data_IF_416572722905
#
_entry.id   IF_416572722905
#
_cell.length_a   1.000
_cell.length_b   1.000
_cell.length_c   1.000
_cell.angle_alpha   90.00
_cell.angle_beta   90.00
_cell.angle_gamma   90.00
#
_symmetry.space_group_name_H-M   'P 1'
#
loop_
_entity.id
_entity.type
_entity.pdbx_description
1 polymer ?
#
# COMPACT_ATOMS: atom_id res chain seq x y z
N UNK A 1 13.60 -38.61 0.02
CA UNK A 1 13.01 -38.30 0.86
C UNK A 1 13.84 -37.04 1.62
N UNK A 2 13.34 -35.63 0.78
CA UNK A 2 14.39 -34.18 0.89
C UNK A 2 13.91 -33.94 2.49
N UNK A 3 14.63 -33.48 2.87
CA UNK A 3 14.77 -32.49 4.48
C UNK A 3 13.87 -31.50 3.81
N UNK A 4 13.05 -31.41 4.61
CA UNK A 4 11.89 -29.88 4.39
C UNK A 4 12.54 -29.09 5.51
N UNK A 5 14.05 -28.71 4.38
CA UNK A 5 14.88 -27.30 5.37
C UNK A 5 13.76 -25.99 6.28
N UNK A 6 14.11 -25.62 7.12
CA UNK A 6 13.09 -24.97 7.71
C UNK A 6 12.36 -23.65 6.60
N UNK A 7 11.70 -23.82 6.53
CA UNK A 7 10.53 -23.13 5.14
C UNK A 7 10.10 -21.52 5.37
N UNK A 8 10.81 -21.16 6.37
CA UNK A 8 10.51 -19.74 7.38
C UNK A 8 10.95 -18.50 6.24
N UNK A 9 10.35 -17.24 5.97
CA UNK A 9 10.82 -16.24 6.04
C UNK A 9 12.13 -15.49 6.34
N UNK A 10 12.08 -16.19 7.87
CA UNK A 10 12.61 -15.81 9.22
C UNK A 10 14.29 -16.42 9.06
N UNK A 11 14.47 -17.18 8.14
CA UNK A 11 15.66 -17.72 7.91
C UNK A 11 16.38 -17.31 6.51
N UNK A 12 16.01 -16.58 6.07
CA UNK A 12 16.35 -16.16 4.79
C UNK A 12 17.73 -14.97 5.28
N UNK A 13 18.99 -15.18 4.62
CA UNK A 13 20.34 -14.21 5.14
C UNK A 13 20.47 -13.46 3.83
N UNK A 14 20.10 -13.87 2.46
CA UNK A 14 20.36 -13.01 1.48
C UNK A 14 18.90 -12.52 0.56
N UNK A 15 19.50 -11.36 0.09
CA UNK A 15 18.24 -11.06 -1.06
C UNK A 15 17.45 -12.06 -2.35
N UNK A 16 18.47 -12.50 -2.80
CA UNK A 16 18.03 -13.45 -3.98
C UNK A 16 16.88 -14.76 -3.21
N UNK A 17 17.72 -15.34 -2.14
CA UNK A 17 16.27 -16.08 -0.84
C UNK A 17 15.46 -15.80 -1.15
N UNK A 18 15.48 -14.35 -0.54
CA UNK A 18 13.97 -13.57 0.17
C UNK A 18 13.19 -13.28 -1.20
N UNK A 19 13.67 -12.97 -2.49
CA UNK A 19 12.85 -12.58 -3.10
C UNK A 19 12.03 -14.24 -3.82
N UNK A 20 12.89 -15.20 -3.75
CA UNK A 20 12.29 -16.58 -4.34
C UNK A 20 11.41 -17.04 -3.51
N UNK A 21 11.80 -17.01 -2.30
CA UNK A 21 10.87 -17.25 -1.20
C UNK A 21 9.20 -16.52 -1.38
N UNK A 22 9.55 -15.11 -2.05
CA UNK A 22 8.23 -14.29 -1.83
C UNK A 22 7.61 -14.29 -3.31
N UNK A 23 8.63 -14.99 -4.03
CA UNK A 23 7.78 -15.81 -5.72
C UNK A 23 7.42 -16.87 -5.70
N UNK A 24 7.85 -17.86 -4.86
CA UNK A 24 7.68 -19.26 -5.13
C UNK A 24 6.50 -19.75 -3.92
N UNK A 25 6.19 -18.70 -3.27
CA UNK A 25 5.51 -19.24 -1.61
C UNK A 25 4.12 -19.94 -2.12
N UNK A 26 3.67 -20.58 -1.43
CA UNK A 26 2.78 -21.35 -1.38
C UNK A 26 1.73 -21.11 -0.78
N UNK A 27 -0.11 -20.30 -1.26
CA UNK A 27 -0.49 -19.87 0.12
C UNK A 27 -0.36 -20.62 1.74
N UNK A 28 0.11 -19.23 2.21
CA UNK A 28 -0.05 -20.08 3.78
C UNK A 28 -1.20 -19.20 4.70
N UNK A 29 -0.34 -18.84 6.19
CA UNK A 29 -1.15 -18.32 7.12
C UNK A 29 -0.50 -16.62 6.85
N UNK A 30 -1.43 -16.09 7.30
CA UNK A 30 -1.28 -14.61 7.48
C UNK A 30 -0.20 -14.42 8.43
N UNK A 31 1.04 -13.51 8.48
CA UNK A 31 2.37 -13.58 9.27
C UNK A 31 1.87 -11.87 9.72
N UNK A 32 2.03 -11.96 11.23
CA UNK A 32 2.94 -10.47 11.62
C UNK A 32 3.91 -9.52 10.95
N UNK A 33 3.37 -8.23 10.86
CA UNK A 33 4.35 -7.33 9.98
C UNK A 33 5.82 -7.27 10.67
N UNK A 34 5.82 -7.41 11.97
CA UNK A 34 7.52 -7.39 12.10
C UNK A 34 8.17 -8.84 11.24
N UNK A 35 7.68 -10.04 11.40
CA UNK A 35 8.08 -11.01 10.40
C UNK A 35 9.10 -10.40 8.91
N UNK A 36 8.30 -9.15 8.00
CA UNK A 36 8.53 -9.16 6.80
C UNK A 36 9.33 -7.39 7.51
N UNK A 37 9.15 -7.08 8.52
CA UNK A 37 10.48 -5.85 8.70
C UNK A 37 11.83 -6.12 9.23
N UNK A 38 11.58 -7.46 9.86
CA UNK A 38 12.84 -8.20 10.46
C UNK A 38 13.48 -8.50 9.51
N UNK A 39 12.89 -9.55 8.19
CA UNK A 39 13.79 -10.21 7.05
C UNK A 39 14.55 -9.19 6.27
N UNK A 40 13.18 -7.79 6.23
CA UNK A 40 13.46 -6.77 5.30
C UNK A 40 15.09 -6.40 5.33
N UNK A 41 15.29 -6.17 7.27
CA UNK A 41 16.22 -5.32 7.75
C UNK A 41 17.55 -6.42 8.45
N UNK A 42 17.20 -7.60 7.73
CA UNK A 42 17.98 -8.24 8.02
C UNK A 42 19.20 -8.74 6.71
N UNK A 43 18.01 -9.09 5.80
CA UNK A 43 19.52 -8.33 4.43
C UNK A 43 19.67 -7.05 4.31
N UNK A 44 19.54 -6.34 4.35
CA UNK A 44 19.27 -5.12 3.29
C UNK A 44 20.17 -4.08 4.62
N UNK A 45 20.36 -4.54 5.98
CA UNK A 45 21.42 -3.47 7.39
C UNK A 45 22.48 -3.45 6.33
N UNK A 46 23.08 -4.05 5.93
CA UNK A 46 25.08 -4.26 5.02
C UNK A 46 25.06 -3.71 4.16
N UNK A 47 23.93 -3.04 3.76
CA UNK A 47 23.96 -2.19 2.34
C UNK A 47 23.62 -3.21 1.49
N UNK A 48 23.31 -4.15 0.76
CA UNK A 48 23.02 -4.72 0.20
C UNK A 48 22.03 -5.01 -0.34
N UNK A 49 22.29 -4.98 -2.06
CA UNK A 49 21.47 -4.06 -3.22
C UNK A 49 20.34 -4.95 -3.22
N UNK A 50 18.73 -4.29 -4.08
CA UNK A 50 18.11 -5.05 -4.42
C UNK A 50 16.72 -4.11 -3.21
N UNK A 51 17.13 -3.83 -2.29
CA UNK A 51 15.84 -3.40 -1.39
C UNK A 51 14.75 -3.01 -1.79
N UNK A 52 14.96 -2.33 -2.72
CA UNK A 52 13.50 -2.07 -3.37
C UNK A 52 13.51 -3.18 -4.07
N UNK A 53 13.21 -3.96 -4.56
CA UNK A 53 12.89 -5.17 -4.73
C UNK A 53 12.17 -5.77 -3.81
N UNK A 54 12.76 -5.82 -2.59
CA UNK A 54 12.26 -6.98 -1.36
C UNK A 54 11.27 -5.86 -0.70
N UNK A 55 10.97 -4.72 -0.58
CA UNK A 55 10.43 -3.80 -0.33
C UNK A 55 9.13 -3.92 -0.82
N UNK A 56 8.78 -4.03 -2.21
CA UNK A 56 7.43 -3.91 -3.25
C UNK A 56 7.34 -5.55 -3.45
N UNK A 57 7.73 -6.80 -2.89
CA UNK A 57 7.55 -8.15 -3.01
C UNK A 57 7.10 -8.22 -1.58
N UNK A 58 7.58 -7.81 -0.37
CA UNK A 58 7.38 -7.63 0.79
C UNK A 58 5.52 -7.05 1.34
N UNK A 59 5.33 -5.54 0.75
CA UNK A 59 4.42 -4.99 0.63
C UNK A 59 2.98 -5.58 -0.14
N UNK A 60 3.67 -6.07 -0.82
CA UNK A 60 2.54 -6.68 -2.04
C UNK A 60 2.26 -8.04 -1.98
N UNK A 61 2.92 -9.18 -0.85
CA UNK A 61 2.78 -10.24 -0.53
C UNK A 61 1.01 -10.52 0.43
N UNK A 62 0.12 -11.43 -0.06
CA UNK A 62 -0.92 -11.82 0.33
C UNK A 62 -0.92 -11.99 1.61
N UNK A 63 0.00 -12.67 2.61
CA UNK A 63 0.91 -12.80 3.75
C UNK A 63 0.18 -12.04 4.63
N UNK A 64 0.34 -10.58 4.07
CA UNK A 64 0.64 -9.18 4.85
C UNK A 64 -0.42 -8.11 4.21
N UNK A 65 -1.28 -9.12 3.38
CA UNK A 65 -2.38 -7.83 3.35
C UNK A 65 -3.31 -7.26 3.67
N UNK A 66 -3.45 -8.05 4.83
CA UNK A 66 -4.41 -7.18 5.94
C UNK A 66 -3.51 -6.06 7.30
N UNK A 67 -2.22 -6.18 7.02
CA UNK A 67 -1.30 -5.59 7.56
C UNK A 67 -0.26 -4.93 6.81
N UNK A 68 -0.42 -4.80 5.53
CA UNK A 68 0.79 -3.84 4.64
C UNK A 68 0.89 -2.80 4.77
N UNK A 69 0.25 -1.76 5.28
CA UNK A 69 0.59 -0.62 5.88
C UNK A 69 1.54 -0.59 7.02
N UNK A 70 1.71 -1.42 7.94
CA UNK A 70 2.73 -1.69 9.29
C UNK A 70 4.13 -2.24 8.46
N UNK A 71 3.62 -3.19 7.44
CA UNK A 71 5.22 -3.38 6.46
C UNK A 71 5.41 -2.47 5.95
N UNK A 72 4.54 -1.73 5.22
CA UNK A 72 4.85 -0.01 4.53
C UNK A 72 5.89 0.69 5.30
N UNK A 73 4.97 1.07 6.38
CA UNK A 73 5.23 1.79 7.76
C UNK A 73 7.06 1.76 8.58
N UNK A 74 6.78 0.37 8.84
CA UNK A 74 8.49 -0.47 9.11
C UNK A 74 9.69 -0.51 8.11
N UNK A 75 9.33 -0.54 6.96
CA UNK A 75 10.31 -0.64 6.05
C UNK A 75 11.10 0.42 5.36
N UNK A 76 10.10 1.73 5.49
CA UNK A 76 10.51 3.27 5.75
C UNK A 76 10.86 3.50 6.82
N UNK A 77 10.49 3.51 7.95
CA UNK A 77 10.78 4.04 9.32
C UNK A 77 12.46 2.94 9.51
N UNK A 78 12.52 1.78 8.25
CA UNK A 78 14.46 1.51 8.59
C UNK A 78 15.26 2.22 8.33
N UNK A 79 15.04 3.30 7.46
CA UNK A 79 16.04 4.58 6.97
C UNK A 79 16.90 3.39 5.75
N UNK A 80 16.33 2.00 5.52
CA UNK A 80 17.15 1.42 4.61
C UNK A 80 16.77 1.85 2.89
N UNK A 81 15.41 2.44 2.92
CA UNK A 81 14.94 2.75 1.65
C UNK A 81 15.49 4.11 1.58
N UNK A 82 16.32 4.50 0.24
CA UNK A 82 16.41 6.22 0.55
C UNK A 82 15.02 7.21 -0.15
N UNK A 83 15.54 8.03 -0.21
CA UNK A 83 14.43 9.14 -1.09
C UNK A 83 13.94 8.42 -2.39
N UNK A 84 15.30 8.28 -3.48
CA UNK A 84 14.92 7.80 -4.96
C UNK A 84 14.19 6.30 -4.37
N UNK A 85 14.83 5.58 -3.96
CA UNK A 85 14.02 3.79 -3.60
C UNK A 85 12.57 4.37 -2.78
N UNK A 86 12.44 4.88 -2.10
CA UNK A 86 10.88 4.99 -2.04
C UNK A 86 9.66 5.78 -3.31
N UNK A 87 10.61 6.91 -3.85
CA UNK A 87 9.67 7.39 -4.24
C UNK A 87 9.79 6.44 -6.22
N UNK A 88 10.78 5.40 -5.95
CA UNK A 88 10.35 4.90 -7.40
C UNK A 88 9.37 3.57 -6.67
N UNK A 89 9.28 3.42 -5.69
CA UNK A 89 8.09 2.65 -4.51
C UNK A 89 6.82 2.96 -4.74
N UNK A 90 6.64 4.21 -4.61
CA UNK A 90 5.40 4.82 -5.01
C UNK A 90 4.94 4.73 -6.08
N UNK A 91 5.26 4.99 -7.26
CA UNK A 91 5.32 4.63 -8.78
C UNK A 91 4.74 3.59 -8.77
N UNK A 92 5.00 2.39 -8.79
CA UNK A 92 3.96 1.19 -8.94
C UNK A 92 3.05 0.75 -8.30
N UNK A 93 2.75 1.51 -6.79
CA UNK A 93 1.98 1.05 -5.80
C UNK A 93 0.81 2.20 -6.14
N UNK A 94 1.20 3.38 -7.27
CA UNK A 94 0.10 4.25 -7.20
C UNK A 94 -0.57 4.47 -8.67
N UNK A 95 0.20 3.67 -9.33
CA UNK A 95 -0.46 4.17 -10.99
C UNK A 95 -0.58 2.68 -11.64
N UNK A 96 -0.38 1.92 -10.94
CA UNK A 96 -0.60 0.28 -11.46
C UNK A 96 -1.37 -0.33 -10.66
N UNK A 97 -2.70 -1.34 -11.43
CA UNK A 97 -3.50 -1.77 -10.96
C UNK A 97 -2.75 -3.18 -9.99
N UNK A 98 -1.97 -3.49 -10.77
CA UNK A 98 -1.30 -4.58 -10.80
C UNK A 98 0.23 -4.58 -10.45
N UNK A 99 1.32 -4.91 -9.60
CA UNK A 99 2.57 -4.55 -9.91
C UNK A 99 3.47 -6.25 -10.34
N UNK A 100 4.07 -6.04 -11.75
CA UNK A 100 4.30 -6.83 -12.39
C UNK A 100 5.58 -7.24 -11.69
N UNK A 101 6.23 -9.05 -11.25
CA UNK A 101 7.62 -8.60 -10.77
C UNK A 101 8.26 -9.80 -11.84
N UNK A 102 9.40 -9.39 -12.31
CA UNK A 102 9.99 -10.28 -13.30
C UNK A 102 10.95 -11.37 -12.91
N UNK A 103 11.21 -12.21 -12.83
CA UNK A 103 12.14 -13.01 -12.10
C UNK A 103 12.24 -13.99 -13.67
N UNK A 104 13.60 -15.09 -13.14
CA UNK A 104 13.66 -16.22 -13.66
C UNK A 104 13.20 -17.49 -13.66
N UNK A 105 12.75 -18.56 -14.22
CA UNK A 105 11.70 -18.97 -13.55
C UNK A 105 12.25 -20.45 -12.92
N UNK A 106 13.40 -20.67 -13.37
CA UNK A 106 13.99 -21.15 -12.22
C UNK A 106 13.58 -21.40 -10.97
N UNK A 107 13.30 -20.30 -10.24
CA UNK A 107 12.74 -19.67 -9.00
C UNK A 107 11.76 -20.50 -8.63
N UNK A 108 10.35 -21.27 -9.38
CA UNK A 108 9.53 -21.66 -9.38
C UNK A 108 9.56 -23.01 -9.77
N UNK A 109 10.55 -23.39 -10.58
CA UNK A 109 10.48 -24.64 -10.89
C UNK A 109 11.29 -24.82 -12.61
N UNK A 110 11.78 -25.80 -12.92
CA UNK A 110 12.13 -25.86 -14.60
C UNK A 110 11.15 -26.63 -15.10
N UNK A 111 10.55 -27.55 -14.65
CA UNK A 111 10.03 -28.84 -14.81
C UNK A 111 8.22 -28.78 -14.73
N UNK A 112 7.31 -28.51 -15.77
CA UNK A 112 6.15 -27.86 -15.45
C UNK A 112 4.92 -28.51 -16.35
N UNK A 113 3.52 -29.04 -15.80
CA UNK A 113 3.06 -29.59 -16.30
C UNK A 113 1.97 -29.16 -17.04
N UNK A 114 1.91 -28.71 -18.75
CA UNK A 114 1.03 -28.10 -19.43
C UNK A 114 -0.38 -29.04 -19.43
N UNK A 115 -1.20 -28.21 -19.23
CA UNK A 115 -2.75 -28.77 -19.33
C UNK A 115 -3.27 -27.91 -20.04
N UNK A 116 -4.18 -28.69 -21.24
CA UNK A 116 -4.78 -28.09 -22.45
C UNK A 116 -6.34 -27.91 -21.72
N UNK A 117 -6.85 -26.75 -21.64
CA UNK A 117 -8.33 -26.84 -21.20
C UNK A 117 -9.50 -26.47 -22.49
N UNK A 118 -9.88 -27.59 -21.87
CA UNK A 118 -10.80 -28.38 -22.87
C UNK A 118 -10.68 -29.52 -24.42
N UNK A 119 -9.73 -30.53 -23.68
CA UNK A 119 -9.08 -31.69 -24.19
C UNK A 119 -9.28 -32.54 -23.00
N UNK A 120 -9.62 -33.87 -22.67
CA UNK A 120 -9.35 -34.54 -21.80
C UNK A 120 -8.03 -35.23 -21.97
N UNK A 121 -6.91 -35.08 -22.44
CA UNK A 121 -5.99 -35.24 -22.50
C UNK A 121 -4.78 -35.55 -21.04
N UNK A 122 -4.08 -36.27 -20.97
CA UNK A 122 -3.09 -36.23 -19.60
C UNK A 122 -2.26 -35.11 -20.27
N UNK A 123 -1.77 -34.54 -18.92
CA UNK A 123 -0.63 -32.89 -19.32
C UNK A 123 0.33 -33.33 -19.67
N UNK A 124 0.66 -32.68 -20.52
CA UNK A 124 2.41 -32.70 -21.36
C UNK A 124 3.44 -32.32 -20.12
N UNK A 125 4.54 -32.79 -19.16
CA UNK A 125 5.68 -32.48 -18.79
C UNK A 125 6.43 -31.36 -20.12
N UNK A 126 6.67 -30.46 -19.53
CA UNK A 126 7.71 -29.51 -20.33
C UNK A 126 8.86 -29.33 -19.38
N UNK A 127 9.97 -29.16 -19.91
CA UNK A 127 11.38 -28.66 -19.54
C UNK A 127 11.26 -27.36 -19.89
N UNK A 128 11.47 -26.02 -19.12
CA UNK A 128 11.74 -25.15 -19.66
C UNK A 128 12.86 -24.31 -19.27
N UNK A 129 13.70 -23.42 -20.07
CA UNK A 129 15.29 -22.92 -19.94
C UNK A 129 15.15 -22.61 -18.66
N UNK A 130 15.96 -22.48 -17.69
CA UNK A 130 16.22 -21.98 -16.25
C UNK A 130 15.65 -20.31 -16.30
N UNK A 131 16.70 -20.11 -16.99
CA UNK A 131 16.62 -18.49 -17.48
C UNK A 131 15.50 -17.95 -18.28
N UNK A 132 14.50 -18.51 -18.72
CA UNK A 132 13.20 -17.98 -19.23
C UNK A 132 12.72 -16.85 -18.23
N UNK A 133 12.07 -15.39 -18.48
CA UNK A 133 11.52 -14.52 -17.16
C UNK A 133 10.26 -15.02 -17.56
N UNK A 134 9.68 -15.11 -16.31
CA UNK A 134 8.46 -15.65 -15.80
C UNK A 134 7.80 -14.07 -15.13
N UNK A 135 6.99 -13.62 -15.30
CA UNK A 135 6.55 -12.44 -14.45
C UNK A 135 5.36 -13.51 -12.88
N UNK A 136 5.23 -12.84 -11.71
CA UNK A 136 4.66 -12.74 -10.85
C UNK A 136 3.66 -11.81 -10.21
N UNK A 137 2.48 -11.42 -10.78
CA UNK A 137 1.54 -10.31 -10.45
C UNK A 137 1.12 -10.23 -9.32
N UNK A 138 1.47 -9.05 -8.72
CA UNK A 138 1.02 -8.67 -7.18
C UNK A 138 0.15 -7.49 -7.09
N UNK A 139 -0.66 -7.56 -6.20
CA UNK A 139 -2.11 -7.04 -6.19
C UNK A 139 -1.48 -6.04 -5.20
N UNK A 140 -2.01 -4.57 -5.65
CA UNK A 140 -1.68 -3.42 -4.71
C UNK A 140 -3.11 -3.42 -4.33
N UNK A 141 -2.82 -2.91 -2.51
CA UNK A 141 -3.56 -3.16 -1.45
C UNK A 141 -3.82 -1.89 -1.20
N UNK A 142 -4.86 -1.48 -0.74
CA UNK A 142 -5.59 0.14 -0.50
C UNK A 142 -4.44 0.34 0.16
N UNK A 143 -4.15 0.58 1.49
CA UNK A 143 -3.18 1.28 2.54
C UNK A 143 -1.96 1.35 1.60
N UNK A 144 -1.55 0.46 1.04
CA UNK A 144 -0.46 1.01 0.04
C UNK A 144 -0.69 2.23 -1.33
N UNK A 145 -1.56 2.10 -1.54
CA UNK A 145 -2.23 2.98 -2.50
C UNK A 145 -2.36 4.65 -1.46
N UNK A 146 -2.74 4.19 -0.42
CA UNK A 146 -2.91 5.78 0.48
C UNK A 146 -1.32 6.31 0.67
N UNK A 147 -0.82 5.81 1.39
CA UNK A 147 0.68 5.96 1.10
C UNK A 147 1.48 6.42 0.03
N UNK A 148 1.42 5.54 -0.65
CA UNK A 148 2.06 5.93 -2.16
C UNK A 148 1.19 7.63 -2.97
N UNK A 149 -0.01 7.85 -2.69
CA UNK A 149 -0.57 8.95 -3.21
C UNK A 149 0.16 9.85 -2.39
N UNK A 150 -0.07 9.92 -1.12
CA UNK A 150 0.67 11.27 -0.18
C UNK A 150 1.66 11.32 -0.43
N UNK A 151 2.88 10.40 -0.89
CA UNK A 151 4.30 10.24 -1.02
C UNK A 151 4.35 10.99 -2.22
N UNK A 152 3.61 10.81 -3.34
CA UNK A 152 4.11 11.49 -4.52
C UNK A 152 3.33 12.89 -4.53
N UNK A 153 2.48 13.30 -3.97
CA UNK A 153 2.08 14.40 -3.33
C UNK A 153 3.19 15.37 -2.91
N UNK A 154 3.47 15.31 -1.64
CA UNK A 154 4.99 15.33 -0.84
C UNK A 154 5.78 15.55 -1.61
N UNK A 155 6.50 14.84 -1.95
CA UNK A 155 7.79 15.10 -3.27
C UNK A 155 7.62 15.80 -4.66
N UNK A 156 5.80 16.96 -5.00
CA UNK A 156 5.96 17.09 -5.90
C UNK A 156 6.07 16.23 -7.34
N UNK A 157 5.93 14.78 -7.14
CA UNK A 157 6.08 13.98 -8.38
C UNK A 157 4.63 13.53 -9.22
N UNK A 158 3.58 14.38 -8.54
CA UNK A 158 2.38 14.76 -9.46
C UNK A 158 1.40 15.62 -8.95
N UNK A 159 0.45 16.22 -9.90
CA UNK A 159 -0.66 17.23 -9.31
C UNK A 159 -1.53 16.79 -8.54
N UNK A 160 -2.31 17.27 -7.19
CA UNK A 160 -3.53 16.38 -7.51
C UNK A 160 -4.59 16.16 -8.49
N UNK A 161 -4.46 16.79 -9.55
CA UNK A 161 -5.73 16.60 -10.52
C UNK A 161 -5.24 15.86 -10.96
N UNK A 162 -3.71 15.05 -11.46
CA UNK A 162 -3.49 13.85 -12.21
C UNK A 162 -3.43 12.94 -10.74
N UNK A 163 -3.08 13.14 -9.25
CA UNK A 163 -3.87 11.76 -8.38
C UNK A 163 -5.42 11.58 -8.56
N UNK A 164 -6.12 12.57 -8.51
CA UNK A 164 -7.56 12.74 -8.24
C UNK A 164 -8.09 11.99 -9.72
N UNK A 165 -7.47 12.28 -10.80
CA UNK A 165 -7.85 12.18 -12.02
C UNK A 165 -7.70 10.61 -12.39
N UNK A 166 -6.83 9.90 -11.39
CA UNK A 166 -6.34 8.48 -11.81
C UNK A 166 -6.94 7.74 -10.35
N UNK A 167 -7.82 8.62 -9.31
CA UNK A 167 -8.37 8.06 -8.59
C UNK A 167 -9.66 7.64 -9.31
N UNK A 168 -10.42 8.43 -9.80
CA UNK A 168 -11.62 8.17 -10.54
C UNK A 168 -11.39 7.05 -11.81
N UNK A 169 -10.30 6.37 -12.45
CA UNK A 169 -10.58 5.23 -13.13
C UNK A 169 -10.19 3.58 -12.25
N UNK A 170 -9.92 4.18 -10.83
CA UNK A 170 -9.46 2.93 -9.96
C UNK A 170 -11.52 2.43 -9.43
N UNK A 171 -11.10 0.84 -9.20
CA UNK A 171 -12.71 0.44 -8.10
C UNK A 171 -12.57 1.74 -7.21
N UNK A 172 -13.84 1.65 -6.59
CA UNK A 172 -14.33 2.59 -5.63
C UNK A 172 -13.57 2.63 -3.76
N UNK A 173 -12.92 1.69 -3.55
CA UNK A 173 -12.32 0.84 -2.16
C UNK A 173 -11.00 2.12 -2.49
N UNK A 174 -10.19 1.35 -3.39
CA UNK A 174 -8.62 1.58 -4.06
C UNK A 174 -9.15 2.98 -4.77
N UNK A 175 -9.65 3.84 -4.88
CA UNK A 175 -9.66 5.07 -5.45
C UNK A 175 -10.55 5.78 -3.99
N UNK A 176 -11.43 5.77 -3.37
CA UNK A 176 -10.88 6.03 -2.08
C UNK A 176 -9.68 6.13 -0.79
N UNK A 177 -8.94 5.26 -1.14
CA UNK A 177 -7.67 5.06 -0.59
C UNK A 177 -6.74 6.12 -1.23
N UNK A 178 -6.80 6.20 -2.59
CA UNK A 178 -5.93 7.41 -3.22
C UNK A 178 -6.01 8.51 -2.56
N UNK A 179 -7.41 9.23 -2.30
CA UNK A 179 -7.79 10.69 -2.20
C UNK A 179 -7.59 10.25 -0.65
N UNK A 180 -8.02 9.62 0.28
CA UNK A 180 -7.57 9.74 1.87
C UNK A 180 -5.78 9.88 2.07
N UNK A 181 -5.32 9.36 1.07
CA UNK A 181 -3.92 9.44 1.04
C UNK A 181 -3.40 10.80 0.72
N UNK A 182 -3.82 11.67 -0.22
CA UNK A 182 -3.78 13.11 -0.86
C UNK A 182 -4.32 14.00 0.35
N UNK A 183 -5.36 13.41 1.24
CA UNK A 183 -5.96 14.37 2.51
C UNK A 183 -4.75 14.38 3.16
N UNK A 184 -4.66 13.27 3.52
CA UNK A 184 -3.61 13.12 4.74
C UNK A 184 -2.13 14.17 4.66
N UNK A 185 -2.04 14.44 3.42
CA UNK A 185 -0.80 15.52 2.71
C UNK A 185 -0.81 16.99 2.63
N UNK A 186 -1.76 17.60 2.83
CA UNK A 186 -2.74 18.74 2.37
C UNK A 186 -1.63 19.67 3.08
N UNK A 187 -1.06 19.89 4.38
CA UNK A 187 -0.06 20.77 4.86
C UNK A 187 1.37 20.88 4.20
N UNK A 188 1.34 19.55 3.28
CA UNK A 188 2.58 20.05 2.79
C UNK A 188 2.08 20.33 1.22
N UNK A 189 1.30 20.33 0.78
CA UNK A 189 1.02 21.15 -0.31
C UNK A 189 1.03 22.59 -0.04
N UNK A 190 0.76 23.26 -1.33
CA UNK A 190 0.11 24.50 -1.62
C UNK A 190 -1.23 24.48 -1.34
N UNK A 191 -1.22 26.03 -0.87
CA UNK A 191 -2.86 26.23 -1.06
C UNK A 191 -3.55 26.14 -1.74
N UNK A 192 -3.39 26.02 -2.92
CA UNK A 192 -4.01 25.74 -4.00
C UNK A 192 -4.71 24.23 -4.53
N UNK A 193 -3.20 23.45 -4.15
CA UNK A 193 -3.18 21.75 -4.47
C UNK A 193 -3.98 21.41 -3.15
N UNK A 194 -3.40 22.00 -1.98
CA UNK A 194 -4.67 21.33 -0.84
C UNK A 194 -6.24 21.97 -0.50
N UNK A 195 -6.54 23.16 -0.99
CA UNK A 195 -7.79 23.54 -1.38
C UNK A 195 -9.02 21.94 -1.98
N UNK A 196 -8.14 21.48 -3.96
CA UNK A 196 -8.34 20.94 -4.52
C UNK A 196 -8.59 19.64 -4.19
N UNK A 197 -7.89 18.69 -3.10
CA UNK A 197 -7.57 17.93 -2.58
C UNK A 197 -8.62 18.15 -1.41
N UNK A 198 -8.95 18.92 -0.61
CA UNK A 198 -10.10 18.87 0.37
C UNK A 198 -11.20 18.76 -0.45
N UNK A 199 -11.47 20.09 -1.38
CA UNK A 199 -13.33 20.09 -1.74
C UNK A 199 -13.19 18.34 -2.35
N UNK A 200 -12.54 17.74 -3.01
CA UNK A 200 -12.69 16.46 -4.25
C UNK A 200 -12.85 15.33 -3.01
N UNK A 201 -12.06 15.35 -2.08
CA UNK A 201 -12.03 14.61 -0.68
C UNK A 201 -13.91 14.75 0.05
N UNK A 202 -14.31 15.81 0.20
CA UNK A 202 -15.36 16.54 0.68
C UNK A 202 -16.74 15.66 -0.29
N UNK A 203 -16.56 16.11 -1.64
CA UNK A 203 -17.57 15.72 -2.64
C UNK A 203 -17.18 13.64 -2.79
N UNK A 204 -16.64 13.22 -2.39
CA UNK A 204 -16.37 11.92 -2.74
C UNK A 204 -17.27 10.69 -2.32
N UNK A 205 -18.06 10.22 -2.77
CA UNK A 205 -19.48 9.38 -2.42
C UNK A 205 -18.81 8.22 -1.88
N UNK A 206 -17.49 7.53 -1.08
CA UNK A 206 -16.81 7.03 -0.20
C UNK A 206 -16.65 7.89 0.85
N UNK A 207 -16.86 7.37 2.32
CA UNK A 207 -17.05 8.24 3.68
C UNK A 207 -15.69 8.03 4.37
N UNK A 208 -14.72 7.74 3.49
CA UNK A 208 -12.70 7.43 4.25
C UNK A 208 -12.48 9.11 3.55
N UNK A 209 -12.41 9.48 2.11
CA UNK A 209 -11.89 10.53 2.42
C UNK A 209 -12.86 11.97 2.73
N UNK A 210 -14.48 11.52 2.96
CA UNK A 210 -14.93 12.72 3.51
C UNK A 210 -14.31 13.01 4.84
N UNK A 211 -14.56 11.75 5.91
CA UNK A 211 -14.00 11.86 7.12
C UNK A 211 -12.34 12.31 7.40
N UNK A 212 -11.82 11.81 6.74
CA UNK A 212 -10.18 12.16 6.32
C UNK A 212 -10.24 14.06 6.38
N UNK A 213 -11.09 14.67 5.53
CA UNK A 213 -11.24 16.12 5.30
C UNK A 213 -11.52 16.87 6.03
N UNK A 214 -13.36 16.17 6.78
CA UNK A 214 -13.12 16.80 8.16
C UNK A 214 -12.12 16.66 9.42
N UNK A 215 -11.62 15.77 9.38
CA UNK A 215 -10.24 14.99 10.92
C UNK A 215 -9.36 16.70 10.20
N UNK A 216 -8.98 16.76 9.34
CA UNK A 216 -7.97 17.66 8.79
C UNK A 216 -8.64 19.37 9.00
N UNK A 217 -9.39 19.53 8.66
CA UNK A 217 -10.69 20.88 8.95
C UNK A 217 -10.52 20.98 10.44
N UNK A 218 -10.64 20.10 10.92
CA UNK A 218 -10.97 20.04 12.32
C UNK A 218 -9.59 20.40 12.99
N UNK A 219 -8.27 19.73 12.71
CA UNK A 219 -7.06 20.12 12.87
C UNK A 219 -6.83 21.50 12.68
N UNK A 220 -7.30 22.33 11.54
CA UNK A 220 -7.21 23.50 11.27
C UNK A 220 -7.97 24.44 12.03
N UNK A 221 -8.83 23.76 13.10
CA UNK A 221 -9.74 24.25 13.62
C UNK A 221 -10.92 25.52 13.32
N UNK A 222 -11.07 24.89 12.21
CA UNK A 222 -12.51 25.09 11.15
C UNK A 222 -13.70 24.37 12.16
N UNK A 223 -13.75 24.42 12.97
CA UNK A 223 -14.64 23.51 13.86
C UNK A 223 -16.50 24.13 13.64
N UNK A 224 -16.92 25.44 13.12
CA UNK A 224 -18.11 25.26 12.57
C UNK A 224 -18.18 24.94 11.12
N UNK A 225 -17.38 24.82 10.51
CA UNK A 225 -17.34 24.24 9.27
C UNK A 225 -17.46 22.63 9.20
N UNK A 226 -16.77 22.18 9.85
CA UNK A 226 -17.09 21.09 10.52
C UNK A 226 -18.34 20.61 10.73
N UNK A 227 -18.84 21.30 11.74
CA UNK A 227 -20.26 20.87 12.25
C UNK A 227 -20.92 21.31 11.39
N UNK A 228 -20.92 22.01 10.20
CA UNK A 228 -22.09 22.05 9.05
C UNK A 228 -22.03 21.56 7.94
N UNK A 229 -21.00 21.24 7.89
CA UNK A 229 -20.50 19.29 6.81
C UNK A 229 -21.28 18.54 7.12
N UNK A 230 -20.72 18.16 8.78
CA UNK A 230 -20.93 16.70 9.10
C UNK A 230 -22.69 16.86 9.45
N UNK A 231 -23.03 17.46 9.61
CA UNK A 231 -24.64 17.83 9.75
C UNK A 231 -25.50 16.98 8.67
N UNK A 232 -24.69 17.92 7.31
CA UNK A 232 -25.28 17.14 6.25
C UNK A 232 -24.70 16.04 5.24
N UNK A 233 -23.53 15.33 5.92
CA UNK A 233 -23.65 14.10 5.47
C UNK A 233 -24.18 13.10 5.72
N UNK A 234 -24.22 12.34 4.20
CA UNK A 234 -24.89 11.17 3.77
C UNK A 234 -25.27 10.09 5.27
N UNK A 235 -23.92 9.71 5.49
CA UNK A 235 -23.67 9.01 6.30
C UNK A 235 -23.60 9.35 7.95
N UNK A 236 -23.77 8.61 8.68
CA UNK A 236 -24.81 8.75 10.06
C UNK A 236 -23.60 8.70 10.70
N UNK A 237 -22.04 7.64 10.53
CA UNK A 237 -21.30 7.33 11.24
C UNK A 237 -20.22 8.51 11.12
N UNK A 238 -20.53 9.33 10.36
CA UNK A 238 -19.27 10.52 9.83
C UNK A 238 -20.36 11.61 11.17
N UNK A 239 -21.36 11.29 10.76
CA UNK A 239 -22.66 12.25 11.70
C UNK A 239 -21.83 12.33 13.10
N UNK A 240 -21.94 10.78 13.33
CA UNK A 240 -21.71 10.65 14.74
C UNK A 240 -20.47 10.69 15.93
N UNK A 241 -19.41 10.62 14.60
CA UNK A 241 -18.09 10.56 14.45
C UNK A 241 -18.29 12.59 15.32
N UNK A 242 -18.39 13.51 14.32
CA UNK A 242 -18.27 14.52 14.74
C UNK A 242 -18.54 15.54 15.55
N UNK A 243 -19.74 14.90 16.12
CA UNK A 243 -20.83 15.54 17.60
C UNK A 243 -19.36 14.95 18.50
N UNK A 244 -19.18 13.64 18.55
CA UNK A 244 -18.17 13.35 19.47
C UNK A 244 -17.14 14.36 19.73
N UNK A 245 -16.52 14.38 18.54
CA UNK A 245 -14.82 15.24 18.38
C UNK A 245 -15.65 16.73 19.00
N UNK A 246 -16.33 17.31 18.48
CA UNK A 246 -16.75 19.03 18.88
C UNK A 246 -16.94 18.70 20.08
N UNK A 247 -17.53 17.56 20.71
CA UNK A 247 -18.26 17.44 22.22
C UNK A 247 -16.67 17.37 22.92
N UNK A 248 -15.80 16.25 22.74
CA UNK A 248 -14.67 16.45 23.85
C UNK A 248 -13.86 17.46 23.59
N UNK A 249 -13.53 18.15 22.27
CA UNK A 249 -13.07 19.33 22.00
C UNK A 249 -13.33 20.75 22.87
N UNK A 250 -14.70 20.72 22.58
CA UNK A 250 -15.31 22.16 23.66
C UNK A 250 -15.14 21.78 25.48
N UNK A 251 -14.96 20.50 25.55
CA UNK A 251 -14.95 19.63 26.99
C UNK A 251 -13.06 19.85 27.40
N UNK A 252 -12.21 19.97 26.56
CA UNK A 252 -10.79 20.57 26.76
C UNK A 252 -10.85 22.00 26.92
N UNK A 253 -11.61 22.31 25.91
CA UNK A 253 -11.14 24.04 25.60
C UNK A 253 -11.88 24.92 27.28
N UNK A 254 -13.18 24.41 27.97
CA UNK A 254 -13.54 24.95 28.91
C UNK A 254 -12.69 24.10 30.44
N UNK A 255 -11.84 23.51 30.23
CA UNK A 255 -11.03 23.18 31.54
C UNK A 255 -9.14 24.15 31.85
N UNK A 256 -9.05 24.97 30.98
CA UNK A 256 -7.79 25.95 31.23
C UNK A 256 -8.55 26.99 30.29
N UNK A 257 -9.87 27.83 30.66
CA UNK A 257 -10.67 29.08 31.34
C UNK A 257 -10.94 29.14 32.80
#
# INVERSE_FOLDING_TARGET
MDHLESTEISDVTDALGLWRRLVSGAVGRSLPPAVAVDAFRRVHRGGESGAFDSALLLCTDWRWRRVSAQVLAGIVESGILDDDDQDRLADPLLWQERVRYRHPIWWIGTSFVEYHLGAPKAGRRIRVDPDTLSTADRSVWPPLRTWAAGHVLCRSRASADDVLQHARSLPARDAAAVVTGAVRVADALDDDQARTVLNAALDWGHKAPRKAALERLLACGDDELVQALAADDSDASIRQWASKQLANKATQGGLFD
#
